data_IF_776130657159
#
_entry.id   IF_776130657159
#
_cell.length_a   1.000
_cell.length_b   1.000
_cell.length_c   1.000
_cell.angle_alpha   90.00
_cell.angle_beta   90.00
_cell.angle_gamma   90.00
#
_symmetry.space_group_name_H-M   'P 1'
#
loop_
_entity.id
_entity.type
_entity.pdbx_description
1 polymer ?
#
# COMPACT_ATOMS: atom_id res chain seq x y z
N UNK A 1 -12.11 -35.56 10.64
CA UNK A 1 -10.98 -35.15 9.82
C UNK A 1 -10.63 -33.92 10.43
N UNK A 2 -8.79 -34.02 10.27
CA UNK A 2 -8.54 -32.84 11.26
C UNK A 2 -9.42 -31.06 10.62
N UNK A 3 -9.75 -30.41 11.17
CA UNK A 3 -10.29 -29.45 10.51
C UNK A 3 -9.20 -28.66 9.87
N UNK A 4 -9.41 -27.83 8.32
CA UNK A 4 -8.47 -27.03 7.53
C UNK A 4 -8.25 -25.52 7.63
N UNK A 5 -7.04 -25.23 8.62
CA UNK A 5 -6.75 -23.76 8.81
C UNK A 5 -6.73 -22.74 7.75
N UNK A 6 -7.69 -21.72 8.34
CA UNK A 6 -8.23 -20.92 6.88
C UNK A 6 -6.66 -19.98 6.64
N UNK A 7 -6.38 -19.54 7.61
CA UNK A 7 -4.28 -18.69 7.60
C UNK A 7 -3.59 -19.80 6.49
N UNK A 8 -3.69 -21.38 6.83
CA UNK A 8 -2.92 -22.14 5.79
C UNK A 8 -3.51 -21.89 4.42
N UNK A 9 -4.80 -21.74 4.23
CA UNK A 9 -5.38 -21.76 2.78
C UNK A 9 -5.02 -20.10 2.54
N UNK A 10 -5.15 -19.21 3.42
CA UNK A 10 -4.42 -17.55 2.75
C UNK A 10 -3.34 -17.59 2.65
N UNK A 11 -2.20 -18.41 3.38
CA UNK A 11 -0.70 -17.90 3.15
C UNK A 11 -0.44 -19.09 1.28
N UNK A 12 -1.47 -19.88 1.61
CA UNK A 12 -1.29 -21.11 0.11
C UNK A 12 -1.43 -20.31 -1.06
N UNK A 13 -2.18 -19.35 -0.87
CA UNK A 13 -3.31 -18.76 -2.15
C UNK A 13 -2.54 -17.88 -2.47
N UNK A 14 -1.14 -17.17 -2.15
CA UNK A 14 -0.24 -16.43 -2.74
C UNK A 14 -0.19 -17.00 -4.43
N UNK A 15 0.15 -18.31 -4.25
CA UNK A 15 0.21 -18.83 -5.87
C UNK A 15 -0.96 -19.48 -5.71
N UNK A 16 -1.86 -19.02 -6.99
CA UNK A 16 -3.24 -19.58 -7.47
C UNK A 16 -3.17 -20.77 -7.74
N UNK A 17 -4.30 -21.71 -7.17
CA UNK A 17 -4.39 -22.96 -6.92
C UNK A 17 -3.72 -23.85 -6.14
N UNK A 18 -2.38 -23.20 -5.10
CA UNK A 18 -1.93 -23.83 -4.42
C UNK A 18 -2.68 -24.30 -3.11
N UNK A 19 -3.50 -23.47 -2.43
CA UNK A 19 -4.26 -23.69 -1.69
C UNK A 19 -5.61 -24.66 -2.21
N UNK A 20 -5.56 -24.73 -2.73
CA UNK A 20 -6.81 -25.93 -3.48
C UNK A 20 -6.13 -27.34 -3.44
N UNK A 21 -5.20 -27.56 -3.04
CA UNK A 21 -4.38 -29.02 -2.77
C UNK A 21 -4.37 -28.80 -1.47
N UNK A 22 -3.79 -27.83 -0.43
CA UNK A 22 -4.13 -28.53 0.86
C UNK A 22 -5.49 -28.57 1.19
N UNK A 23 -6.77 -28.42 0.47
CA UNK A 23 -7.75 -28.04 0.88
C UNK A 23 -8.15 -29.81 0.29
N UNK A 24 -7.34 -30.48 -0.51
CA UNK A 24 -8.16 -32.05 -0.99
C UNK A 24 -8.63 -31.95 -2.71
N UNK A 25 -9.12 -30.45 -3.04
CA UNK A 25 -9.55 -30.21 -4.08
C UNK A 25 -8.49 -29.98 -5.18
N UNK A 26 -7.64 -30.70 -5.54
CA UNK A 26 -6.67 -31.23 -6.66
C UNK A 26 -7.08 -30.47 -7.72
N UNK A 27 -8.27 -30.87 -8.43
CA UNK A 27 -9.19 -30.64 -9.92
C UNK A 27 -9.06 -29.45 -10.01
N UNK A 28 -9.35 -28.01 -9.37
CA UNK A 28 -9.32 -26.95 -9.09
C UNK A 28 -7.94 -26.55 -8.47
N UNK A 29 -7.17 -26.86 -8.53
CA UNK A 29 -6.12 -26.45 -8.25
C UNK A 29 -5.45 -26.24 -9.20
N UNK A 30 -5.48 -27.46 -9.80
CA UNK A 30 -4.77 -27.61 -11.24
C UNK A 30 -5.18 -26.82 -12.35
N UNK A 31 -6.71 -26.40 -12.42
CA UNK A 31 -7.14 -25.55 -12.91
C UNK A 31 -6.61 -24.17 -12.73
N UNK A 32 -6.50 -23.79 -11.71
CA UNK A 32 -5.97 -22.22 -11.77
C UNK A 32 -4.25 -22.24 -11.35
N UNK A 33 -3.67 -23.35 -11.56
CA UNK A 33 -2.01 -23.23 -11.65
C UNK A 33 -1.56 -23.20 -13.32
N UNK A 34 -2.85 -24.16 -14.10
CA UNK A 34 -2.39 -23.97 -15.25
C UNK A 34 -2.58 -22.67 -15.91
N UNK A 35 -4.12 -21.95 -15.70
CA UNK A 35 -4.65 -20.80 -15.85
C UNK A 35 -3.14 -19.61 -15.51
N UNK A 36 -3.00 -19.63 -14.20
CA UNK A 36 -1.73 -18.84 -14.23
C UNK A 36 -0.32 -19.40 -14.79
N UNK A 37 0.11 -20.23 -14.68
CA UNK A 37 1.15 -20.72 -15.70
C UNK A 37 0.94 -20.38 -16.98
N UNK A 38 -0.14 -21.13 -17.71
CA UNK A 38 -0.28 -20.02 -19.32
C UNK A 38 -0.08 -18.55 -19.49
N UNK A 39 -0.66 -18.38 -19.03
CA UNK A 39 -0.65 -16.22 -18.44
C UNK A 39 1.00 -16.20 -18.37
N UNK A 40 1.98 -16.57 -17.42
CA UNK A 40 3.12 -16.04 -17.31
C UNK A 40 4.02 -16.86 -18.56
N UNK A 41 3.35 -18.03 -19.09
CA UNK A 41 4.67 -18.64 -19.87
C UNK A 41 4.52 -18.04 -21.46
N UNK A 42 3.01 -17.83 -21.54
CA UNK A 42 2.68 -17.31 -23.02
C UNK A 42 3.29 -15.57 -23.31
N UNK A 43 3.08 -14.70 -21.94
CA UNK A 43 3.72 -13.47 -21.77
C UNK A 43 5.36 -13.67 -21.81
N UNK A 44 6.19 -14.15 -21.12
CA UNK A 44 7.59 -14.22 -21.50
C UNK A 44 7.63 -14.90 -23.05
N UNK A 45 7.27 -15.72 -23.13
CA UNK A 45 7.01 -15.95 -25.34
C UNK A 45 6.83 -15.22 -25.46
N UNK A 46 5.66 -14.27 -25.79
CA UNK A 46 5.61 -13.19 -26.49
C UNK A 46 6.29 -12.39 -26.28
N UNK A 47 6.70 -11.62 -25.46
CA UNK A 47 7.90 -10.47 -25.02
C UNK A 47 9.17 -11.04 -25.57
N UNK A 48 9.85 -12.31 -25.92
CA UNK A 48 10.96 -13.07 -26.45
C UNK A 48 10.63 -12.24 -28.12
N UNK A 49 9.67 -13.07 -28.65
CA UNK A 49 9.31 -12.90 -30.14
C UNK A 49 8.89 -11.58 -30.65
N UNK A 50 8.28 -11.11 -29.92
CA UNK A 50 7.77 -9.21 -30.48
C UNK A 50 8.49 -8.33 -29.89
N UNK A 51 10.10 -8.71 -28.92
CA UNK A 51 11.14 -8.22 -28.73
C UNK A 51 10.12 -6.45 -28.08
N UNK A 52 9.23 -6.88 -27.23
CA UNK A 52 7.99 -5.92 -26.29
C UNK A 52 8.11 -6.38 -25.37
N UNK A 53 7.88 -5.60 -24.22
CA UNK A 53 7.20 -5.59 -22.57
C UNK A 53 6.05 -5.45 -22.30
N UNK A 54 5.49 -5.14 -23.92
CA UNK A 54 3.52 -5.00 -23.35
C UNK A 54 3.05 -6.35 -23.01
N UNK A 55 3.45 -6.78 -23.32
CA UNK A 55 2.76 -8.58 -22.99
C UNK A 55 3.05 -8.40 -21.57
N UNK A 56 3.68 -8.36 -21.27
CA UNK A 56 4.23 -8.70 -19.43
C UNK A 56 3.77 -7.64 -19.07
N UNK A 57 3.43 -6.41 -19.30
CA UNK A 57 2.82 -5.54 -18.64
C UNK A 57 1.33 -6.01 -18.61
N UNK A 58 0.43 -6.21 -19.15
CA UNK A 58 -0.82 -6.75 -19.40
C UNK A 58 -1.09 -8.43 -18.52
N UNK A 59 0.22 -9.32 -18.81
CA UNK A 59 0.30 -10.38 -17.73
C UNK A 59 0.16 -9.83 -16.22
N UNK A 60 0.48 -8.97 -16.18
CA UNK A 60 0.97 -8.41 -14.46
C UNK A 60 -0.45 -7.84 -13.92
N UNK A 61 -1.02 -6.73 -15.11
CA UNK A 61 -2.01 -6.57 -14.62
C UNK A 61 -3.73 -7.43 -14.77
N UNK A 62 -3.57 -8.64 -15.13
CA UNK A 62 -4.33 -9.81 -15.56
C UNK A 62 -4.41 -11.09 -14.19
N UNK A 63 -2.63 -11.30 -14.22
CA UNK A 63 -2.66 -12.32 -13.07
C UNK A 63 -2.89 -11.83 -11.59
N UNK A 64 -3.19 -10.82 -10.94
CA UNK A 64 -4.14 -10.51 -9.78
C UNK A 64 -5.98 -10.50 -10.07
N UNK A 65 -6.16 -10.68 -11.00
CA UNK A 65 -7.81 -10.95 -10.97
C UNK A 65 -7.91 -12.29 -11.31
N UNK A 66 -6.99 -13.35 -11.62
CA UNK A 66 -7.06 -14.68 -11.60
C UNK A 66 -6.61 -15.49 -10.10
N UNK A 67 -5.51 -14.55 -9.71
CA UNK A 67 -5.00 -14.67 -8.15
C UNK A 67 -6.45 -14.46 -7.32
N UNK A 68 -7.41 -13.22 -7.40
CA UNK A 68 -8.36 -13.52 -6.61
C UNK A 68 -9.58 -13.92 -6.74
N UNK A 69 -9.90 -14.39 -8.09
CA UNK A 69 -11.04 -15.92 -8.51
C UNK A 69 -10.16 -16.87 -7.50
N UNK A 70 -9.31 -17.25 -7.17
CA UNK A 70 -8.37 -18.37 -6.89
C UNK A 70 -8.34 -18.29 -5.97
N UNK A 71 -8.31 -17.12 -5.06
CA UNK A 71 -8.56 -16.91 -3.04
C UNK A 71 -10.22 -17.43 -3.21
N UNK A 72 -10.80 -16.75 -3.72
CA UNK A 72 -12.70 -16.84 -3.56
C UNK A 72 -13.09 -18.03 -3.32
N UNK A 73 -12.55 -18.82 -4.59
CA UNK A 73 -13.47 -20.19 -4.92
C UNK A 73 -12.42 -21.01 -3.61
N UNK A 74 -10.97 -20.88 -3.34
CA UNK A 74 -10.55 -22.05 -2.17
C UNK A 74 -11.24 -21.16 -0.60
N UNK A 75 -11.66 -20.28 -0.44
CA UNK A 75 -12.52 -19.84 0.67
C UNK A 75 -13.90 -20.25 0.49
N UNK A 76 -14.15 -20.36 -0.05
CA UNK A 76 -15.68 -20.96 -0.80
C UNK A 76 -15.84 -22.38 -0.34
N UNK A 77 -14.56 -23.44 -0.64
CA UNK A 77 -14.64 -24.78 -0.46
C UNK A 77 -14.48 -24.98 1.14
N UNK A 78 -13.44 -24.10 1.68
CA UNK A 78 -13.09 -24.09 3.21
C UNK A 78 -14.20 -23.66 4.17
N UNK A 79 -14.99 -23.13 3.91
CA UNK A 79 -16.40 -22.62 4.58
C UNK A 79 -16.95 -23.88 4.18
N UNK A 80 -17.23 -24.75 2.88
CA UNK A 80 -18.35 -25.90 2.49
C UNK A 80 -17.75 -26.70 3.58
N UNK A 81 -16.37 -27.12 3.87
CA UNK A 81 -16.14 -28.24 4.73
C UNK A 81 -16.33 -27.78 6.05
N UNK A 82 -16.56 -26.50 6.24
CA UNK A 82 -16.21 -26.61 7.68
C UNK A 82 -18.21 -26.24 8.26
N UNK A 83 -19.22 -26.08 6.95
CA UNK A 83 -20.59 -26.30 7.49
C UNK A 83 -20.68 -27.92 7.05
N UNK A 84 -20.51 -28.69 6.74
CA UNK A 84 -20.55 -29.71 6.64
C UNK A 84 -20.34 -30.68 7.91
N UNK A 85 -19.28 -30.50 8.45
CA UNK A 85 -19.08 -31.02 9.43
C UNK A 85 -19.55 -30.70 10.68
N UNK A 86 -20.44 -29.71 10.71
CA UNK A 86 -21.19 -28.53 12.08
C UNK A 86 -22.63 -29.30 11.86
N UNK A 87 -23.59 -30.12 11.54
CA UNK A 87 -24.72 -30.11 11.15
C UNK A 87 -25.44 -31.13 12.22
N UNK A 88 -26.17 -30.68 13.28
CA UNK A 88 -27.51 -30.49 13.42
C UNK A 88 -28.14 -29.84 14.24
N UNK A 89 -29.11 -29.13 14.26
CA UNK A 89 -29.71 -27.71 14.66
C UNK A 89 -29.40 -26.20 14.77
N UNK A 90 -27.91 -25.79 14.04
CA UNK A 90 -27.26 -25.02 14.73
C UNK A 90 -27.18 -23.49 12.92
N UNK A 91 -28.76 -23.52 12.39
CA UNK A 91 -28.43 -23.09 10.91
C UNK A 91 -28.74 -21.73 10.68
N UNK A 92 -28.98 -21.17 11.49
CA UNK A 92 -29.20 -19.50 11.59
C UNK A 92 -27.97 -18.56 12.26
N UNK A 93 -27.55 -19.75 13.47
CA UNK A 93 -26.08 -19.00 13.84
C UNK A 93 -24.81 -18.97 12.85
N UNK A 94 -25.15 -20.41 12.38
CA UNK A 94 -23.94 -20.03 11.63
C UNK A 94 -23.74 -19.51 10.17
N UNK A 95 -25.17 -18.97 9.59
CA UNK A 95 -25.35 -18.44 8.82
C UNK A 95 -24.86 -16.84 9.09
N UNK A 96 -25.13 -16.51 10.04
CA UNK A 96 -24.73 -15.25 10.61
C UNK A 96 -22.68 -15.19 10.57
N UNK A 97 -22.73 -16.14 11.14
CA UNK A 97 -20.99 -16.49 11.52
C UNK A 97 -20.05 -17.17 10.22
N UNK A 98 -21.09 -17.50 9.17
CA UNK A 98 -20.60 -17.50 7.89
C UNK A 98 -20.47 -16.09 7.10
N UNK A 99 -21.44 -15.01 7.47
CA UNK A 99 -21.70 -14.33 6.74
C UNK A 99 -20.53 -12.87 7.01
N UNK A 100 -20.38 -13.09 8.13
CA UNK A 100 -19.53 -12.49 8.62
C UNK A 100 -17.83 -12.94 8.20
N UNK A 101 -17.89 -14.18 8.31
CA UNK A 101 -16.50 -14.67 8.01
C UNK A 101 -16.23 -14.35 6.66
N UNK A 102 -17.35 -14.34 5.76
CA UNK A 102 -16.90 -14.17 4.37
C UNK A 102 -16.83 -12.38 4.63
N UNK A 103 -17.66 -11.50 5.02
CA UNK A 103 -17.11 -9.94 5.04
C UNK A 103 -15.48 -9.69 5.51
N UNK A 104 -15.13 -10.54 6.64
CA UNK A 104 -13.93 -10.62 7.06
C UNK A 104 -12.61 -10.68 6.09
N UNK A 105 -12.99 -11.92 5.00
CA UNK A 105 -11.90 -12.17 4.02
C UNK A 105 -12.22 -10.77 2.59
N UNK A 106 -13.36 -10.92 2.17
CA UNK A 106 -13.45 -10.28 1.07
C UNK A 106 -12.96 -8.56 1.52
N UNK A 107 -13.11 -7.95 2.64
CA UNK A 107 -12.27 -7.02 3.34
C UNK A 107 -11.00 -6.77 3.00
N UNK A 108 -10.16 -7.92 3.80
CA UNK A 108 -9.32 -8.28 3.37
C UNK A 108 -8.33 -8.52 2.12
N UNK A 109 -8.97 -9.00 1.00
CA UNK A 109 -8.74 -9.26 0.16
C UNK A 109 -9.12 -8.12 -0.66
N UNK A 110 -9.98 -7.16 -1.10
CA UNK A 110 -10.34 -5.67 -1.28
C UNK A 110 -9.49 -4.94 -0.46
N UNK A 111 -9.02 -4.82 1.04
CA UNK A 111 -7.62 -4.07 1.02
C UNK A 111 -6.14 -4.68 0.31
N UNK A 112 -5.98 -5.31 -0.62
CA UNK A 112 -5.31 -5.12 -1.29
C UNK A 112 -4.89 -4.00 -2.20
N UNK A 113 -5.91 -3.41 -2.37
CA UNK A 113 -6.17 -2.22 -3.01
C UNK A 113 -6.81 -0.95 -2.22
N UNK A 114 -5.41 -0.22 -1.52
CA UNK A 114 -5.36 0.83 0.19
C UNK A 114 -6.92 1.82 -0.50
N UNK A 115 -7.75 1.53 0.75
CA UNK A 115 -9.22 2.35 1.08
C UNK A 115 -10.25 1.09 0.02
N UNK A 116 -9.76 0.24 -0.70
CA UNK A 116 -11.29 -0.36 -0.98
C UNK A 116 -11.54 -1.27 -0.15
N UNK A 117 -10.81 -1.82 1.01
CA UNK A 117 -11.61 -2.99 2.15
C UNK A 117 -12.44 -1.98 3.00
N UNK A 118 -11.90 -0.62 3.24
CA UNK A 118 -13.39 0.52 4.47
C UNK A 118 -14.18 0.80 3.00
N UNK A 119 -14.35 0.66 2.12
CA UNK A 119 -15.38 1.25 1.14
C UNK A 119 -16.32 -0.14 1.20
N UNK A 120 -15.59 -1.19 1.22
CA UNK A 120 -16.72 -2.52 1.67
C UNK A 120 -17.16 -2.19 2.85
N UNK A 121 -16.86 -2.52 3.90
CA UNK A 121 -17.20 -2.11 4.93
C UNK A 121 -17.76 -1.01 5.66
N UNK A 122 -18.24 -0.06 4.42
CA UNK A 122 -19.19 1.00 4.66
C UNK A 122 -18.51 2.74 5.04
N UNK A 123 -17.42 2.14 5.48
CA UNK A 123 -16.39 3.06 5.46
C UNK A 123 -15.94 4.34 4.11
N UNK A 124 -16.98 4.63 3.33
CA UNK A 124 -16.99 5.58 2.04
C UNK A 124 -15.77 6.62 2.46
N UNK A 125 -15.70 7.66 3.15
CA UNK A 125 -14.94 8.62 3.40
C UNK A 125 -13.69 8.21 3.71
N UNK A 126 -13.01 6.80 4.26
CA UNK A 126 -12.12 6.69 5.03
C UNK A 126 -11.49 6.03 3.38
N UNK A 127 -12.26 5.08 2.87
CA UNK A 127 -11.39 4.59 2.15
C UNK A 127 -11.02 5.38 0.94
N UNK A 128 -12.43 6.73 0.78
CA UNK A 128 -11.61 7.41 -0.65
C UNK A 128 -10.28 7.88 -0.03
N UNK A 129 -10.32 8.64 0.78
CA UNK A 129 -8.92 9.03 1.40
C UNK A 129 -8.08 8.50 1.34
N UNK A 130 -7.82 7.04 1.97
CA UNK A 130 -6.40 5.91 1.41
C UNK A 130 -5.97 5.71 -0.18
N UNK A 131 -7.36 5.65 -0.62
CA UNK A 131 -7.39 5.02 -1.87
C UNK A 131 -6.59 6.71 -2.54
N UNK A 132 -7.44 7.53 -2.60
CA UNK A 132 -6.77 8.64 -3.07
C UNK A 132 -5.61 9.30 -3.11
N UNK A 133 -5.31 8.82 -1.25
CA UNK A 133 -3.70 9.19 -1.27
C UNK A 133 -2.38 8.39 -1.66
N UNK A 134 -2.71 7.27 -2.07
CA UNK A 134 -2.11 6.49 -2.23
C UNK A 134 -1.80 6.41 -4.01
N UNK A 135 -3.40 6.48 -5.11
CA UNK A 135 -3.27 6.69 -6.26
C UNK A 135 -2.82 8.22 -6.39
N UNK A 136 -2.89 9.19 -5.87
CA UNK A 136 -1.85 10.46 -5.94
C UNK A 136 -0.76 10.71 -5.89
N UNK A 137 0.18 9.78 -4.63
CA UNK A 137 1.20 9.69 -4.75
C UNK A 137 2.48 8.79 -5.86
N UNK A 138 1.27 7.50 -6.60
CA UNK A 138 2.00 7.08 -7.72
C UNK A 138 1.15 7.81 -9.10
N UNK A 139 1.01 8.82 -8.87
CA UNK A 139 0.33 10.17 -9.69
C UNK A 139 1.74 11.14 -9.61
N UNK A 140 1.55 11.82 -8.66
CA UNK A 140 2.84 12.88 -8.43
C UNK A 140 4.57 12.15 -8.42
N UNK A 141 4.41 10.76 -8.19
CA UNK A 141 5.73 10.12 -8.10
C UNK A 141 6.51 10.15 -9.70
N UNK A 142 5.39 9.41 -10.62
CA UNK A 142 5.43 9.07 -11.83
C UNK A 142 5.61 10.93 -12.42
N UNK A 143 4.74 11.70 -12.39
CA UNK A 143 4.73 12.93 -13.35
C UNK A 143 5.89 13.98 -12.92
N UNK A 144 5.82 14.08 -11.32
CA UNK A 144 7.28 14.84 -10.91
C UNK A 144 8.50 14.06 -11.60
N UNK A 145 8.79 12.66 -11.18
CA UNK A 145 9.94 11.72 -11.40
C UNK A 145 10.52 11.84 -10.14
N UNK A 146 10.05 11.72 -8.95
CA UNK A 146 10.16 11.69 -7.74
C UNK A 146 10.31 10.50 -7.18
N UNK A 147 11.41 9.45 -7.62
CA UNK A 147 11.80 8.34 -6.97
C UNK A 147 12.06 7.80 -5.29
N UNK A 148 11.86 9.35 -4.78
CA UNK A 148 12.00 9.13 -3.23
C UNK A 148 10.42 9.02 -2.91
N UNK A 149 9.50 9.11 -3.08
CA UNK A 149 7.83 8.58 -2.88
C UNK A 149 7.68 7.51 -3.03
N UNK A 150 8.30 6.58 -3.74
CA UNK A 150 8.09 4.87 -3.85
C UNK A 150 8.17 4.43 -2.03
N UNK A 151 8.95 5.09 -1.06
CA UNK A 151 8.78 3.93 0.12
C UNK A 151 7.50 4.64 0.86
N UNK A 152 6.59 5.40 0.44
CA UNK A 152 5.01 6.36 1.19
C UNK A 152 4.45 5.12 0.78
N UNK A 153 4.50 4.37 -0.63
CA UNK A 153 3.60 3.43 -1.48
C UNK A 153 3.39 2.20 -0.45
N UNK A 154 4.60 1.37 0.05
CA UNK A 154 4.21 0.07 1.05
C UNK A 154 3.79 1.11 2.30
N UNK A 155 3.81 2.41 3.05
CA UNK A 155 3.87 2.50 3.90
C UNK A 155 2.21 3.02 4.22
N UNK A 156 1.62 3.33 3.08
CA UNK A 156 -0.08 3.73 3.21
C UNK A 156 -1.04 2.36 2.50
N UNK A 157 0.03 1.53 1.91
CA UNK A 157 -0.54 0.31 1.67
C UNK A 157 -0.69 -0.57 3.62
N UNK A 158 0.52 -0.87 4.05
CA UNK A 158 0.72 -1.58 4.87
C UNK A 158 -0.90 -0.76 5.80
N UNK A 159 -0.47 0.64 6.32
CA UNK A 159 -1.40 1.08 7.39
C UNK A 159 -3.24 0.84 6.64
N UNK A 160 -3.41 1.14 5.61
CA UNK A 160 -4.70 0.93 5.02
C UNK A 160 -5.29 -0.57 5.50
N UNK A 161 -4.16 -1.42 4.60
CA UNK A 161 -4.53 -2.74 5.16
C UNK A 161 -4.24 -3.37 6.47
N UNK A 162 -3.53 -2.75 7.71
CA UNK A 162 -3.66 -3.30 8.89
C UNK A 162 -5.08 -2.47 9.26
N UNK A 163 -4.90 -1.49 8.84
CA UNK A 163 -6.55 -0.77 9.34
C UNK A 163 -7.86 -1.12 9.18
N UNK A 164 -8.10 -1.46 7.84
CA UNK A 164 -8.81 -2.31 7.29
C UNK A 164 -9.02 -3.71 8.19
N UNK A 165 -8.30 -4.21 8.78
CA UNK A 165 -8.35 -5.57 9.23
C UNK A 165 -8.54 -5.60 10.55
N UNK A 166 -8.13 -4.83 11.71
CA UNK A 166 -8.94 -4.08 12.73
C UNK A 166 -10.19 -3.56 12.62
N UNK A 167 -10.18 -2.92 11.63
CA UNK A 167 -11.85 -2.36 11.67
C UNK A 167 -12.96 -3.63 11.33
N UNK A 168 -12.64 -4.92 11.00
CA UNK A 168 -13.10 -5.70 10.45
C UNK A 168 -13.18 -6.96 11.82
N UNK A 169 -12.15 -6.68 12.77
CA UNK A 169 -11.97 -7.46 13.69
C UNK A 169 -12.83 -6.76 15.00
N UNK A 170 -13.10 -6.04 15.06
CA UNK A 170 -13.51 -5.03 16.39
C UNK A 170 -12.84 -4.88 17.06
N UNK A 171 -11.16 -4.17 16.80
CA UNK A 171 -10.45 -4.18 17.95
C UNK A 171 -10.58 -2.42 17.46
N UNK A 172 -11.06 -1.59 18.68
CA UNK A 172 -11.17 0.01 18.50
C UNK A 172 -9.60 0.06 18.83
N UNK A 173 -8.82 0.13 18.06
CA UNK A 173 -7.55 0.71 18.17
C UNK A 173 -7.48 2.09 18.11
N UNK A 174 -6.66 3.22 18.60
CA UNK A 174 -7.33 4.31 18.83
C UNK A 174 -6.87 4.78 17.17
N UNK A 175 -7.47 4.73 16.79
CA UNK A 175 -7.75 5.38 15.28
C UNK A 175 -7.07 7.23 14.80
N UNK A 176 -6.26 6.96 14.47
CA UNK A 176 -6.05 8.30 13.31
C UNK A 176 -7.06 9.19 12.68
N UNK A 177 -7.63 9.95 13.04
CA UNK A 177 -8.53 9.94 11.91
C UNK A 177 -8.78 11.11 10.91
N UNK A 178 -7.91 10.66 10.29
CA UNK A 178 -7.08 10.83 8.75
C UNK A 178 -8.54 11.94 8.32
N UNK A 179 -9.42 11.88 7.81
CA UNK A 179 -10.58 12.17 7.39
C UNK A 179 -10.96 13.69 8.54
N UNK A 180 -10.58 13.49 9.43
CA UNK A 180 -10.93 15.13 10.11
C UNK A 180 -9.11 15.62 10.28
N UNK A 181 -8.09 14.71 9.98
CA UNK A 181 -6.56 15.85 9.83
C UNK A 181 -6.86 16.63 8.79
N UNK A 182 -7.45 16.18 7.41
CA UNK A 182 -7.07 16.92 6.13
C UNK A 182 -8.11 18.25 6.59
N UNK A 183 -9.49 18.21 6.57
CA UNK A 183 -9.62 19.55 7.20
C UNK A 183 -9.18 20.75 8.13
N UNK A 184 -8.52 20.17 9.07
CA UNK A 184 -7.61 20.69 10.25
C UNK A 184 -6.48 21.24 9.72
N UNK A 185 -6.04 21.07 8.71
CA UNK A 185 -4.53 21.72 8.57
C UNK A 185 -5.09 23.30 7.64
N UNK A 186 -4.65 23.99 8.51
CA UNK A 186 -4.71 25.78 7.93
C UNK A 186 -4.04 25.53 6.67
N UNK A 187 -5.69 26.57 5.53
CA UNK A 187 -5.57 26.73 4.20
C UNK A 187 -3.70 27.14 3.68
N UNK A 188 -3.09 28.50 4.47
CA UNK A 188 -1.90 28.56 4.44
C UNK A 188 -0.56 27.93 4.57
N UNK A 189 -0.53 26.71 5.33
CA UNK A 189 0.40 25.82 5.05
C UNK A 189 0.07 24.77 4.33
N UNK A 190 -0.92 24.42 3.47
CA UNK A 190 -1.34 23.78 2.33
C UNK A 190 -0.50 24.75 1.38
N UNK A 191 -0.85 25.46 1.13
CA UNK A 191 -0.11 26.67 -0.08
C UNK A 191 0.94 26.82 0.25
N UNK A 192 1.80 27.52 1.01
CA UNK A 192 3.02 26.89 1.88
C UNK A 192 3.99 25.72 1.01
N UNK A 193 3.02 24.10 1.49
CA UNK A 193 3.54 23.04 1.16
C UNK A 193 3.66 22.98 -0.63
N UNK A 194 2.28 23.35 -1.33
CA UNK A 194 2.69 23.61 -2.71
C UNK A 194 3.28 24.63 -3.46
N UNK A 195 3.52 25.85 -3.10
CA UNK A 195 4.54 26.55 -3.61
C UNK A 195 6.10 25.60 -3.59
N UNK A 196 6.64 25.42 -2.12
CA UNK A 196 7.45 24.51 -1.95
C UNK A 196 7.93 23.79 -2.78
N UNK A 197 7.16 22.77 -2.84
CA UNK A 197 7.01 21.51 -4.15
C UNK A 197 7.05 22.33 -5.51
N UNK A 198 6.06 23.31 -5.91
CA UNK A 198 6.67 24.06 -7.05
C UNK A 198 8.01 24.69 -7.37
N UNK A 199 8.21 24.78 -6.86
CA UNK A 199 9.94 25.48 -6.53
C UNK A 199 10.89 24.58 -6.67
N UNK A 200 10.70 23.45 -5.70
CA UNK A 200 11.61 21.94 -5.86
C UNK A 200 11.65 21.72 -7.96
N UNK A 201 10.20 21.46 -7.72
CA UNK A 201 10.05 21.06 -9.62
C UNK A 201 10.46 22.12 -10.46
N UNK A 202 10.32 23.16 -10.32
CA UNK A 202 10.79 24.58 -11.30
C UNK A 202 12.69 24.43 -11.24
N UNK A 203 13.32 24.35 -10.23
CA UNK A 203 14.74 23.74 -10.29
C UNK A 203 14.91 22.82 -10.37
N UNK A 204 14.36 21.80 -10.15
CA UNK A 204 14.40 20.25 -11.08
C UNK A 204 14.19 20.02 -12.74
N UNK A 205 13.18 20.50 -13.32
CA UNK A 205 12.85 21.02 -14.28
C UNK A 205 13.13 21.80 -15.18
N UNK A 206 13.38 22.87 -15.00
CA UNK A 206 13.32 24.34 -15.43
C UNK A 206 15.11 24.75 -15.68
N UNK A 207 15.44 24.86 -13.92
CA UNK A 207 16.87 25.17 -13.91
C UNK A 207 17.74 24.28 -14.44
N UNK A 208 17.62 22.98 -13.84
CA UNK A 208 18.48 21.93 -14.37
C UNK A 208 19.20 21.66 -15.65
N UNK A 209 17.79 22.02 -16.57
CA UNK A 209 18.10 22.25 -18.38
C UNK A 209 19.03 23.15 -18.83
N UNK A 210 18.52 24.14 -18.13
CA UNK A 210 18.92 25.71 -18.40
C UNK A 210 20.86 25.67 -18.09
N UNK A 211 20.96 25.07 -16.69
CA UNK A 211 22.21 24.89 -16.42
C UNK A 211 22.86 24.34 -16.76
N UNK A 212 22.54 23.05 -17.82
CA UNK A 212 23.05 21.81 -18.07
C UNK A 212 23.71 22.70 -19.65
N UNK A 213 22.65 23.91 -20.64
CA UNK A 213 22.65 24.14 -21.20
C UNK A 213 24.14 25.06 -21.30
N UNK A 214 24.11 25.71 -20.02
CA UNK A 214 24.81 26.78 -20.46
C UNK A 214 26.17 25.88 -19.73
N UNK A 215 26.42 25.13 -19.40
CA UNK A 215 27.62 24.21 -18.79
C UNK A 215 28.58 23.26 -19.94
N UNK A 216 27.49 22.42 -20.65
CA UNK A 216 27.44 22.32 -21.80
C UNK A 216 28.53 22.97 -22.83
N UNK A 217 28.44 24.79 -22.59
CA UNK A 217 29.49 25.70 -23.15
C UNK A 217 30.92 25.56 -22.98
N UNK A 218 30.81 25.41 -21.86
CA UNK A 218 32.26 25.17 -20.67
C UNK A 218 32.75 24.19 -20.43
N UNK A 219 31.95 22.92 -20.75
CA UNK A 219 32.54 21.82 -20.17
C UNK A 219 31.71 20.25 -21.57
N UNK A 220 32.96 19.72 -21.65
CA UNK A 220 32.36 18.89 -22.95
C UNK A 220 31.63 17.48 -22.75
N UNK A 221 30.92 17.66 -23.47
CA UNK A 221 29.00 16.53 -23.07
C UNK A 221 29.52 15.32 -22.66
N UNK A 222 30.37 14.94 -22.91
CA UNK A 222 30.72 13.50 -22.39
C UNK A 222 30.33 13.04 -20.53
N UNK A 223 30.55 14.28 -19.81
CA UNK A 223 30.65 14.10 -18.16
C UNK A 223 29.47 14.50 -17.74
N UNK A 224 28.13 15.33 -18.79
CA UNK A 224 27.12 16.32 -18.23
C UNK A 224 26.38 15.19 -17.34
N UNK A 225 26.12 13.69 -18.19
CA UNK A 225 24.86 13.09 -16.89
C UNK A 225 25.40 12.34 -15.81
N UNK A 226 26.88 12.33 -15.32
CA UNK A 226 27.26 12.20 -14.21
C UNK A 226 27.23 13.22 -12.85
N UNK A 227 27.56 14.29 -13.67
CA UNK A 227 27.44 15.81 -12.98
C UNK A 227 25.78 15.64 -12.29
N UNK A 228 24.99 15.45 -13.39
CA UNK A 228 23.45 15.25 -12.86
C UNK A 228 23.01 15.14 -12.03
N UNK A 229 23.61 13.63 -11.80
CA UNK A 229 22.93 12.87 -10.48
C UNK A 229 24.04 13.54 -9.32
N UNK A 230 24.91 13.96 -9.31
CA UNK A 230 25.50 14.73 -7.88
C UNK A 230 24.87 15.98 -7.45
N UNK A 231 24.78 16.57 -8.67
CA UNK A 231 23.83 18.22 -8.58
C UNK A 231 22.72 17.62 -7.76
N UNK A 232 21.41 16.48 -7.89
CA UNK A 232 20.69 16.07 -7.73
C UNK A 232 20.71 15.38 -6.53
N UNK A 233 21.74 15.18 -6.02
CA UNK A 233 22.05 13.94 -4.76
C UNK A 233 22.74 15.35 -3.54
N UNK A 234 23.15 16.40 -4.10
CA UNK A 234 23.65 17.37 -3.54
C UNK A 234 22.35 18.16 -3.28
N UNK A 235 21.60 18.14 -4.02
CA UNK A 235 20.63 19.14 -3.89
C UNK A 235 19.57 18.80 -2.61
N UNK A 236 19.45 17.20 -2.68
CA UNK A 236 18.65 16.71 -1.66
C UNK A 236 18.82 16.49 -0.49
N UNK A 237 20.59 15.89 -0.87
CA UNK A 237 21.12 16.55 0.48
C UNK A 237 20.93 17.39 1.47
N UNK A 238 21.56 18.74 0.64
CA UNK A 238 20.97 19.72 1.23
C UNK A 238 19.99 20.53 2.19
N UNK A 239 19.04 20.38 1.46
CA UNK A 239 17.38 20.16 1.71
C UNK A 239 17.46 19.30 3.13
N UNK A 240 17.51 17.77 3.16
CA UNK A 240 17.33 17.20 4.56
C UNK A 240 18.36 17.77 5.65
N UNK A 241 19.71 18.18 5.70
CA UNK A 241 20.24 18.73 6.22
C UNK A 241 19.46 20.16 6.94
N UNK A 242 19.11 20.70 5.83
CA UNK A 242 18.52 22.10 6.50
C UNK A 242 17.54 21.91 7.16
N UNK A 243 16.51 21.31 6.92
CA UNK A 243 15.47 20.38 7.22
C UNK A 243 15.28 19.64 8.46
N UNK A 244 17.04 19.18 9.06
CA UNK A 244 16.39 18.54 10.01
C UNK A 244 17.87 19.30 11.17
N UNK A 245 18.04 20.05 10.52
CA UNK A 245 18.24 21.40 12.03
C UNK A 245 17.76 22.46 12.06
N UNK A 246 16.28 23.06 11.04
CA UNK A 246 15.23 23.14 11.53
C UNK A 246 14.72 22.33 12.53
N UNK A 247 14.09 21.02 12.10
CA UNK A 247 13.32 20.25 13.49
C UNK A 247 13.96 20.43 14.86
N UNK A 248 15.24 20.17 15.13
CA UNK A 248 16.11 20.60 15.93
C UNK A 248 16.84 21.85 16.89
N UNK A 249 15.90 22.87 16.15
CA UNK A 249 16.01 23.99 16.58
C UNK A 249 14.20 24.43 17.47
N UNK A 250 13.37 23.36 16.62
CA UNK A 250 11.94 23.90 17.22
C UNK A 250 11.68 22.81 18.40
N UNK A 251 12.67 22.13 18.75
CA UNK A 251 12.32 21.25 20.34
C UNK A 251 12.85 21.87 21.76
N UNK A 252 13.38 23.30 21.48
CA UNK A 252 13.92 23.96 22.82
C UNK A 252 12.85 24.66 23.51
N UNK A 253 11.33 24.31 22.86
CA UNK A 253 10.24 25.24 23.62
C UNK A 253 8.95 24.69 23.82
N UNK A 254 9.72 23.75 25.00
CA UNK A 254 8.74 22.98 26.04
C UNK A 254 8.61 23.10 27.49
N UNK A 255 7.54 24.02 27.52
CA UNK A 255 7.67 24.29 29.16
C UNK A 255 8.13 23.71 30.29
N UNK A 256 9.10 23.72 31.45
CA UNK A 256 9.55 22.74 32.05
C UNK A 256 7.61 22.32 33.38
N UNK A 257 7.65 21.12 33.24
CA UNK A 257 6.41 20.58 34.39
C UNK A 257 6.90 21.11 35.12
N UNK A 258 6.70 22.02 36.40
CA UNK A 258 6.81 21.81 37.84
C UNK A 258 6.08 20.98 38.64
N UNK A 259 7.00 19.89 38.98
CA UNK A 259 6.67 18.84 40.01
C UNK A 259 6.32 19.31 41.08
N UNK A 260 5.28 19.30 41.66
CA UNK A 260 4.57 19.59 42.65
C UNK A 260 5.48 18.80 43.72
N UNK A 261 6.53 19.04 44.33
CA UNK A 261 6.76 18.43 45.81
C UNK A 261 5.48 18.69 46.84
N UNK A 262 5.43 16.76 47.16
CA UNK A 262 4.05 16.69 48.62
C UNK A 262 5.01 16.81 49.51
N UNK A 263 4.83 17.63 50.51
CA UNK A 263 5.11 17.64 51.86
C UNK A 263 4.48 16.46 52.35
N UNK A 264 5.55 15.36 52.79
CA UNK A 264 5.32 14.29 53.87
C UNK A 264 5.61 14.85 55.08
N UNK A 265 4.85 15.11 55.74
CA UNK A 265 5.21 14.85 57.59
C UNK A 265 5.94 13.79 57.95
N UNK A 266 7.01 14.06 58.32
CA UNK A 266 7.38 13.18 59.66
C UNK A 266 7.67 14.11 60.81
N UNK A 267 7.57 13.69 62.17
CA UNK A 267 7.42 13.92 63.46
C UNK A 267 7.99 15.21 64.11
#
# INVERSE_FOLDING_TARGET
MKQKSRFITFLLSFIPGLSHFYLGYADRGFIYLIIFGMICASSIGLCILLGSDAPLIIAFAGTPIVWLVALIDAFSIVNTIRYKNNSQIQDAYNLEETKNYNKKIITLALSMIPGAGHMYLGYQKKGLVLMGGFFFTIFFMGWLNLSFLLFLLPLIWFYSFFDAFHTITGNDVEDIDIVKFLPSIKPEYIGMGLIGIGGLIALQKVFYPILSQLLSTIFDYHNLDQIKNYIQTGIVSLIFIVGGIKILKKNKNVPDIEIWEDEEDED
#
